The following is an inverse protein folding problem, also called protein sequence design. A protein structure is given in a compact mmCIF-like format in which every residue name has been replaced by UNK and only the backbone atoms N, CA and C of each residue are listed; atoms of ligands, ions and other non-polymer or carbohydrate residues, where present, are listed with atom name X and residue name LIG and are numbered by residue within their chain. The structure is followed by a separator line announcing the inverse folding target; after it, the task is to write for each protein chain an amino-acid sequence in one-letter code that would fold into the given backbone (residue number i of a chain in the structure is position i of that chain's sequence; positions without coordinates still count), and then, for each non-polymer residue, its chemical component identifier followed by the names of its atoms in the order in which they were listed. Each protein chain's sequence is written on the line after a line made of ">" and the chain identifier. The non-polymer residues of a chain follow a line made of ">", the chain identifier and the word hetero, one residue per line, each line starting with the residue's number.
data_IF_207443868144
#
_entry.id   IF_207443868144
#
_cell.length_a   1.000
_cell.length_b   1.000
_cell.length_c   1.000
_cell.angle_alpha   90.00
_cell.angle_beta   90.00
_cell.angle_gamma   90.00
#
_symmetry.space_group_name_H-M   'P 1'
#
loop_
_entity.id
_entity.type
_entity.pdbx_description
1 polymer ?
#
# COMPACT_ATOMS: atom_id res chain seq x y z
N UNK A 1 -2.84 -75.04 -23.56
CA UNK A 1 -1.33 -74.67 -24.11
C UNK A 1 -2.05 -73.72 -25.47
N UNK A 2 -1.13 -72.98 -25.70
CA UNK A 2 -0.96 -71.37 -26.27
C UNK A 2 -0.42 -70.11 -26.02
N UNK A 3 0.73 -69.74 -26.09
CA UNK A 3 0.98 -68.58 -25.93
C UNK A 3 1.04 -67.52 -27.01
N UNK A 4 0.76 -66.19 -26.56
CA UNK A 4 1.07 -65.29 -27.73
C UNK A 4 0.90 -63.96 -26.81
N UNK A 5 2.55 -63.21 -26.53
CA UNK A 5 3.02 -62.38 -26.96
C UNK A 5 2.43 -60.69 -27.13
N UNK A 6 2.88 -59.67 -25.93
CA UNK A 6 3.26 -58.90 -26.16
C UNK A 6 2.18 -57.32 -26.97
N UNK A 7 2.35 -55.97 -26.00
CA UNK A 7 3.14 -54.77 -26.51
C UNK A 7 2.75 -54.00 -25.68
N UNK A 8 4.60 -53.09 -25.57
CA UNK A 8 4.53 -51.78 -24.12
C UNK A 8 3.56 -50.53 -24.95
N UNK A 9 2.79 -50.10 -24.31
CA UNK A 9 2.64 -48.43 -24.48
C UNK A 9 2.53 -47.83 -22.76
N UNK A 10 3.65 -47.09 -22.45
CA UNK A 10 3.60 -46.38 -21.59
C UNK A 10 3.66 -45.21 -22.29
N UNK A 11 2.23 -44.20 -21.61
CA UNK A 11 1.56 -42.93 -22.23
C UNK A 11 0.62 -42.84 -20.81
N UNK A 12 0.83 -41.93 -19.69
CA UNK A 12 1.30 -40.80 -20.01
C UNK A 12 0.34 -39.56 -19.68
N UNK A 13 0.17 -38.58 -18.60
CA UNK A 13 -1.04 -37.89 -18.22
C UNK A 13 -2.02 -38.43 -18.04
N UNK A 14 -2.81 -38.05 -16.70
CA UNK A 14 -3.36 -37.03 -15.91
C UNK A 14 -3.01 -36.78 -14.26
N UNK A 15 -2.60 -36.31 -13.73
CA UNK A 15 -2.69 -35.50 -12.61
C UNK A 15 -4.18 -34.25 -12.79
N UNK A 16 -5.20 -34.55 -12.13
CA UNK A 16 -5.73 -33.71 -12.15
C UNK A 16 -5.70 -32.32 -11.21
N UNK A 17 -5.16 -31.66 -11.61
CA UNK A 17 -4.82 -30.35 -11.31
C UNK A 17 -6.54 -29.47 -11.14
N UNK A 18 -7.00 -30.15 -9.73
CA UNK A 18 -8.23 -28.53 -9.44
C UNK A 18 -7.65 -27.66 -9.37
N UNK A 19 -8.06 -26.24 -10.70
CA UNK A 19 -8.12 -25.07 -10.83
C UNK A 19 -9.49 -24.40 -10.10
N UNK A 20 -9.00 -24.17 -8.73
CA UNK A 20 -9.67 -23.57 -7.87
C UNK A 20 -8.98 -22.03 -8.47
N UNK A 21 -10.49 -20.83 -8.74
CA UNK A 21 -9.65 -19.86 -9.20
C UNK A 21 -9.14 -19.15 -8.00
N UNK A 22 -7.76 -18.53 -7.74
CA UNK A 22 -7.30 -17.66 -6.91
C UNK A 22 -7.81 -16.63 -7.04
N UNK A 23 -8.64 -16.40 -6.06
CA UNK A 23 -10.08 -15.66 -5.18
C UNK A 23 -9.08 -14.60 -4.41
N UNK A 24 -8.20 -14.66 -3.91
CA UNK A 24 -6.96 -13.91 -2.84
C UNK A 24 -6.28 -13.47 -3.65
N UNK A 25 -6.32 -12.19 -4.53
CA UNK A 25 -4.71 -11.61 -5.23
C UNK A 25 -4.49 -11.11 -4.19
N UNK A 26 -2.90 -11.42 -3.40
CA UNK A 26 -2.21 -10.55 -2.48
C UNK A 26 -1.80 -9.31 -2.84
N UNK A 27 -2.06 -8.35 -2.69
CA UNK A 27 -1.48 -6.82 -2.85
C UNK A 27 -0.27 -6.99 -2.78
N UNK A 28 -0.26 -6.26 -4.55
CA UNK A 28 1.22 -5.95 -4.68
C UNK A 28 2.42 -5.62 -4.24
N UNK A 29 3.20 -6.33 -4.04
CA UNK A 29 4.24 -5.10 -3.21
C UNK A 29 4.70 -4.35 -3.40
N UNK A 30 4.31 -3.66 -4.55
CA UNK A 30 4.41 -2.57 -5.33
C UNK A 30 3.95 -1.07 -4.14
N UNK A 31 2.91 -1.52 -3.63
CA UNK A 31 2.21 -0.12 -2.73
C UNK A 31 3.19 -0.14 -1.64
N UNK A 32 4.48 0.02 -1.57
CA UNK A 32 4.97 1.04 -0.93
C UNK A 32 4.04 2.08 -0.59
N UNK A 33 4.06 2.00 1.18
CA UNK A 33 3.50 3.62 1.69
C UNK A 33 5.12 4.10 2.51
N UNK A 34 5.02 5.57 2.28
CA UNK A 34 6.21 5.97 2.81
C UNK A 34 5.71 6.50 3.70
N UNK A 35 6.04 7.14 4.85
CA UNK A 35 5.75 8.04 5.94
C UNK A 35 6.58 9.37 6.54
N UNK A 36 6.47 10.71 6.07
CA UNK A 36 7.02 11.26 6.04
C UNK A 36 6.59 12.77 7.55
N UNK A 37 7.22 12.81 8.45
CA UNK A 37 6.78 14.06 9.52
C UNK A 37 7.31 15.22 9.28
N UNK A 38 6.50 16.26 8.73
CA UNK A 38 6.79 17.38 8.54
C UNK A 38 6.59 18.27 9.80
N UNK A 39 7.79 18.15 10.27
CA UNK A 39 7.91 18.79 11.62
C UNK A 39 7.64 20.57 11.58
N UNK A 40 7.68 21.13 10.21
CA UNK A 40 7.30 22.62 10.49
C UNK A 40 5.67 23.24 10.37
N UNK A 41 4.88 21.89 9.82
CA UNK A 41 3.56 21.66 9.35
C UNK A 41 2.95 21.06 10.39
N UNK A 42 3.39 20.08 11.05
CA UNK A 42 2.93 19.20 12.38
C UNK A 42 2.03 18.21 11.76
N UNK A 43 2.29 18.26 10.17
CA UNK A 43 1.32 16.94 9.24
C UNK A 43 2.60 15.90 8.88
N UNK A 44 1.46 14.75 9.21
CA UNK A 44 2.31 13.33 8.67
C UNK A 44 1.89 13.26 7.10
N UNK A 45 2.70 13.25 6.38
CA UNK A 45 2.25 13.12 4.82
C UNK A 45 2.95 11.56 4.99
N UNK A 46 1.83 11.03 3.56
CA UNK A 46 1.72 9.39 3.19
C UNK A 46 1.62 9.84 1.96
N UNK A 47 2.98 9.30 1.00
CA UNK A 47 2.73 9.08 0.13
C UNK A 47 3.38 7.42 -0.61
N UNK A 48 2.54 7.59 -1.88
CA UNK A 48 2.55 6.01 -2.66
C UNK A 48 1.84 6.12 -4.06
N UNK A 49 3.26 5.58 -4.94
CA UNK A 49 3.30 5.93 -5.99
C UNK A 49 3.03 7.47 -6.73
N UNK A 50 2.22 8.27 -7.44
CA UNK A 50 2.28 9.00 -7.73
C UNK A 50 1.26 10.52 -6.80
N UNK A 51 0.58 9.84 -5.55
CA UNK A 51 -0.27 10.35 -4.68
C UNK A 51 0.57 10.79 -3.14
N UNK A 52 0.01 11.84 -2.74
CA UNK A 52 0.78 12.37 -1.75
C UNK A 52 -0.68 12.40 -0.22
N UNK A 53 -0.87 11.95 0.39
CA UNK A 53 -1.93 12.32 1.60
C UNK A 53 -1.55 12.91 2.66
N UNK A 54 -2.29 14.21 3.04
CA UNK A 54 -1.76 15.12 3.87
C UNK A 54 -2.33 15.25 4.65
N UNK A 55 -1.89 14.40 6.54
CA UNK A 55 -2.84 15.13 7.39
C UNK A 55 -2.56 15.64 8.51
N UNK A 56 -3.24 16.24 9.10
CA UNK A 56 -2.79 16.78 10.56
C UNK A 56 -3.34 16.60 11.46
N UNK A 57 -1.89 16.53 12.18
CA UNK A 57 -1.90 15.61 13.53
C UNK A 57 -2.33 16.29 14.74
N UNK A 58 -3.47 15.58 15.52
CA UNK A 58 -3.64 16.38 16.72
C UNK A 58 -2.31 16.56 17.58
N UNK A 59 -2.41 17.27 18.98
CA UNK A 59 -1.56 17.27 19.67
C UNK A 59 -0.89 15.85 20.35
N UNK A 60 -1.91 14.99 20.29
CA UNK A 60 -1.54 13.71 20.88
C UNK A 60 -0.51 12.99 19.67
N UNK A 61 -0.68 12.90 18.62
CA UNK A 61 -0.44 12.24 17.60
C UNK A 61 0.88 12.84 17.44
N UNK A 62 1.23 14.15 17.27
CA UNK A 62 2.43 14.78 17.53
C UNK A 62 3.53 14.40 18.50
N UNK A 63 3.07 14.26 19.49
CA UNK A 63 3.66 13.30 20.49
C UNK A 63 3.95 11.69 19.98
N UNK A 64 3.55 11.04 20.14
CA UNK A 64 3.41 10.00 19.64
C UNK A 64 4.27 9.32 18.58
N UNK A 65 4.16 10.16 17.53
CA UNK A 65 5.45 9.84 16.24
C UNK A 65 6.92 10.22 16.57
N UNK A 66 7.01 10.86 17.99
CA UNK A 66 8.63 10.28 18.10
C UNK A 66 8.79 9.18 18.72
N UNK A 67 7.70 8.32 19.34
CA UNK A 67 7.99 7.09 19.71
C UNK A 67 7.89 5.86 18.86
N UNK A 68 8.51 4.84 18.99
CA UNK A 68 8.24 3.40 18.16
C UNK A 68 6.74 3.25 17.72
N UNK A 69 6.35 2.91 18.90
CA UNK A 69 5.02 2.28 19.11
C UNK A 69 3.93 3.43 18.70
N UNK A 70 3.74 4.65 19.20
CA UNK A 70 3.08 5.64 18.48
C UNK A 70 3.17 6.02 16.73
N UNK A 71 4.31 5.62 16.64
CA UNK A 71 4.67 6.26 15.31
C UNK A 71 4.13 4.60 14.69
N UNK A 72 4.15 3.55 14.93
CA UNK A 72 3.75 2.48 14.03
C UNK A 72 1.90 2.53 14.07
N UNK A 73 1.47 2.75 15.71
CA UNK A 73 0.08 2.77 15.47
C UNK A 73 -0.60 4.06 14.43
N UNK A 74 0.15 5.53 14.60
CA UNK A 74 -0.23 6.76 13.74
C UNK A 74 -0.06 5.67 12.23
N UNK A 75 1.07 5.19 12.20
CA UNK A 75 1.13 4.40 10.02
C UNK A 75 -0.37 3.62 9.89
N UNK A 76 -0.89 3.01 10.92
CA UNK A 76 -1.62 2.06 11.02
C UNK A 76 -2.99 2.97 10.91
N UNK A 77 -2.72 3.78 11.49
CA UNK A 77 -4.48 4.69 11.85
C UNK A 77 -4.94 5.03 10.35
N UNK A 78 -3.82 6.14 9.96
CA UNK A 78 -3.48 7.05 8.85
C UNK A 78 -3.81 5.81 7.62
N UNK A 79 -3.34 4.58 6.92
CA UNK A 79 -3.51 3.81 6.13
C UNK A 79 -4.94 3.62 6.33
N UNK A 80 -5.39 3.16 7.39
CA UNK A 80 -6.94 3.20 7.53
C UNK A 80 -7.53 4.58 6.75
N UNK A 81 -7.29 5.52 7.50
CA UNK A 81 -8.26 7.20 6.77
C UNK A 81 -8.09 7.05 5.38
N UNK A 82 -6.77 6.86 4.87
CA UNK A 82 -7.00 6.64 3.18
C UNK A 82 -7.73 6.04 2.65
N UNK A 83 -8.00 4.38 3.65
CA UNK A 83 -8.65 3.38 2.82
C UNK A 83 -10.70 3.90 3.14
N UNK A 84 -10.59 4.74 4.10
CA UNK A 84 -12.15 5.04 4.32
C UNK A 84 -12.82 5.96 4.39
N UNK A 85 -11.80 7.06 4.23
CA UNK A 85 -11.88 8.33 4.68
C UNK A 85 -12.05 9.34 3.30
N UNK A 86 -13.00 10.14 3.19
CA UNK A 86 -13.08 11.33 2.14
C UNK A 86 -11.68 11.76 1.85
N UNK A 87 -11.20 11.71 0.43
CA UNK A 87 -10.01 12.33 0.15
C UNK A 87 -10.45 13.92 -0.87
N UNK A 88 -9.65 14.52 -0.14
CA UNK A 88 -10.13 16.03 -1.11
C UNK A 88 -8.33 16.36 -1.78
N UNK A 89 -8.98 16.30 -3.08
CA UNK A 89 -7.84 17.12 -4.32
C UNK A 89 -7.33 18.37 -3.50
N UNK A 90 -6.19 18.82 -3.44
CA UNK A 90 -5.64 20.23 -3.31
C UNK A 90 -4.30 20.34 -4.57
N UNK A 91 -4.32 21.80 -4.60
CA UNK A 91 -3.64 22.46 -5.58
C UNK A 91 -2.10 22.31 -4.90
N UNK A 92 -1.24 21.88 -5.97
CA UNK A 92 0.06 22.21 -5.90
C UNK A 92 0.50 23.52 -5.51
N UNK A 93 0.21 24.68 -5.60
CA UNK A 93 0.12 25.97 -5.80
C UNK A 93 -0.37 26.38 -4.29
N UNK A 94 -1.26 25.51 -3.56
CA UNK A 94 -1.68 26.45 -2.14
C UNK A 94 -0.88 25.35 -1.16
N UNK A 95 -0.25 24.21 -1.44
CA UNK A 95 0.88 23.76 -0.39
C UNK A 95 1.77 24.88 0.22
N UNK A 96 2.54 24.29 1.65
CA UNK A 96 3.62 24.84 1.78
C UNK A 96 4.51 24.16 1.09
N UNK A 97 5.91 24.97 0.82
CA UNK A 97 7.11 24.56 0.54
C UNK A 97 7.71 22.87 0.75
N UNK A 98 7.69 23.51 2.56
CA UNK A 98 8.06 21.78 3.11
C UNK A 98 6.87 20.97 2.86
N UNK A 99 5.87 20.93 2.69
CA UNK A 99 5.13 19.34 2.38
C UNK A 99 5.31 18.74 0.93
N UNK A 100 5.26 19.87 -0.19
CA UNK A 100 5.53 19.43 -1.42
C UNK A 100 7.07 18.96 -1.70
N UNK A 101 7.97 19.56 -1.07
CA UNK A 101 9.54 18.44 -0.33
C UNK A 101 8.96 17.15 0.08
N UNK A 102 8.84 17.03 1.07
CA UNK A 102 8.46 16.08 2.00
C UNK A 102 7.54 14.90 1.28
N UNK A 103 6.41 15.24 0.26
CA UNK A 103 5.36 14.45 -0.66
C UNK A 103 7.04 13.41 -1.52
N UNK A 104 8.11 14.41 -1.67
CA UNK A 104 8.75 13.85 -3.20
C UNK A 104 8.39 14.59 -4.02
N UNK A 105 9.47 14.40 -5.73
CA UNK A 105 9.80 15.22 -7.19
C UNK A 105 8.91 14.28 -7.68
N UNK A 106 7.98 13.04 -7.39
CA UNK A 106 7.30 12.75 -8.71
C UNK A 106 5.88 12.42 -8.32
N UNK A 107 5.58 13.10 -6.93
CA UNK A 107 3.92 13.38 -6.68
C UNK A 107 3.41 14.59 -8.01
N UNK A 108 1.94 13.73 -8.14
CA UNK A 108 1.42 14.78 -8.92
C UNK A 108 0.19 15.30 -8.81
N UNK A 109 -0.36 14.08 -7.56
CA UNK A 109 -1.70 14.21 -6.62
C UNK A 109 -1.04 14.36 -5.45
N UNK A 110 -2.08 15.95 -4.70
CA UNK A 110 -2.42 16.25 -3.40
C UNK A 110 -3.34 15.48 -3.07
N UNK A 111 -3.65 15.16 -1.72
CA UNK A 111 -4.97 15.00 -1.03
C UNK A 111 -4.64 15.30 0.60
N UNK A 112 -6.06 15.68 1.23
CA UNK A 112 -6.08 16.23 1.97
C UNK A 112 -7.36 15.10 2.84
N UNK A 113 -7.29 14.57 3.89
CA UNK A 113 -7.73 12.95 3.92
C UNK A 113 -8.48 13.63 5.70
N UNK A 114 -9.87 13.08 5.82
CA UNK A 114 -11.36 13.89 6.97
C UNK A 114 -11.71 12.30 6.67
#
# INVERSE_FOLDING_TARGET
>A
MRSIIVFCAVIGLSHQMTNEPPTTREPSVLRSYYFHYDYLTHKMLVHTNRNCFIFMLTAQERMEVHTDYGRTALEVHLLQMITTGTKTEVAKSSLEHSVTQGCGNYIIHYYTVA
#
